data_IF_834320272675
#
_entry.id   IF_834320272675
#
_cell.length_a   1.000
_cell.length_b   1.000
_cell.length_c   1.000
_cell.angle_alpha   90.00
_cell.angle_beta   90.00
_cell.angle_gamma   90.00
#
_symmetry.space_group_name_H-M   'P 1'
#
loop_
_entity.id
_entity.type
_entity.pdbx_description
1 polymer ?
#
# COMPACT_ATOMS: atom_id res chain seq x y z
N UNK A 1 -1.39 7.96 -11.24
CA UNK A 1 -0.55 7.13 -11.38
C UNK A 1 0.39 7.13 -10.16
N UNK A 2 0.93 6.41 -9.11
CA UNK A 2 2.01 6.46 -8.61
C UNK A 2 2.93 5.26 -8.95
N UNK A 3 4.16 5.08 -9.38
CA UNK A 3 5.37 4.66 -10.11
C UNK A 3 6.17 4.08 -8.28
N UNK A 4 6.71 3.08 -8.15
CA UNK A 4 7.49 2.79 -7.34
C UNK A 4 8.57 1.38 -7.53
N UNK A 5 9.51 1.60 -7.08
CA UNK A 5 10.54 0.12 -7.42
C UNK A 5 11.93 0.56 -8.14
N UNK A 6 12.50 0.10 -7.09
CA UNK A 6 14.29 0.28 -7.64
C UNK A 6 15.00 2.15 -8.04
N UNK A 7 14.13 2.93 -7.48
CA UNK A 7 14.34 4.16 -7.60
C UNK A 7 15.72 4.79 -6.51
N UNK A 8 16.62 5.35 -7.14
CA UNK A 8 17.57 5.46 -6.66
C UNK A 8 18.21 6.78 -6.75
N UNK A 9 17.91 7.96 -7.74
CA UNK A 9 18.11 8.64 -8.07
C UNK A 9 17.82 10.18 -8.66
N UNK A 10 17.84 11.19 -8.36
CA UNK A 10 17.28 12.35 -8.97
C UNK A 10 16.60 11.64 -10.46
N UNK A 11 17.28 11.51 -11.33
CA UNK A 11 17.19 11.30 -12.73
C UNK A 11 15.40 10.12 -12.84
N UNK A 12 16.55 8.88 -11.87
CA UNK A 12 15.19 8.01 -12.33
C UNK A 12 14.18 8.68 -11.94
N UNK A 13 13.64 9.38 -10.77
CA UNK A 13 12.56 10.34 -10.19
C UNK A 13 12.03 11.16 -11.96
N UNK A 14 12.53 11.85 -12.61
CA UNK A 14 12.84 13.23 -13.34
C UNK A 14 12.56 11.67 -14.75
N UNK A 15 12.80 10.66 -14.58
CA UNK A 15 12.66 9.95 -16.17
C UNK A 15 11.27 9.14 -15.72
N UNK A 16 10.69 9.01 -15.13
CA UNK A 16 9.56 8.28 -14.59
C UNK A 16 7.72 9.06 -14.50
N UNK A 17 8.54 10.54 -14.04
CA UNK A 17 7.43 11.49 -14.44
C UNK A 17 7.02 12.05 -15.67
N UNK A 18 8.33 12.44 -16.48
CA UNK A 18 8.53 12.53 -17.91
C UNK A 18 8.05 10.83 -18.41
N UNK A 19 7.65 9.85 -18.46
CA UNK A 19 7.15 9.04 -18.92
C UNK A 19 5.13 9.03 -18.20
N UNK A 20 5.13 9.90 -17.78
CA UNK A 20 4.05 10.11 -17.14
C UNK A 20 3.60 9.69 -15.66
N UNK A 21 4.10 9.26 -14.86
CA UNK A 21 4.14 8.84 -13.41
C UNK A 21 3.20 10.56 -13.14
N UNK A 22 2.23 10.49 -11.99
CA UNK A 22 1.91 11.78 -11.24
C UNK A 22 2.71 11.40 -9.71
N UNK A 23 3.25 10.50 -9.18
CA UNK A 23 3.66 10.44 -7.86
C UNK A 23 4.83 9.27 -8.42
N UNK A 24 5.93 9.48 -7.38
CA UNK A 24 6.81 8.53 -7.19
C UNK A 24 6.99 7.88 -5.87
N UNK A 25 6.79 6.35 -5.48
CA UNK A 25 7.15 5.92 -4.04
C UNK A 25 8.59 5.08 -4.00
N UNK A 26 9.25 5.96 -3.03
CA UNK A 26 10.46 5.36 -2.63
C UNK A 26 10.42 4.96 -0.97
N UNK A 27 11.46 3.72 -0.27
CA UNK A 27 11.67 2.91 0.65
C UNK A 27 13.40 3.22 0.39
N UNK A 28 13.89 2.06 0.24
CA UNK A 28 15.27 1.67 0.54
C UNK A 28 16.06 3.05 0.44
N UNK A 29 15.89 3.63 -0.71
CA UNK A 29 16.69 4.80 -1.06
C UNK A 29 16.91 5.56 -0.29
N UNK A 30 15.51 6.23 1.19
CA UNK A 30 15.25 6.94 1.19
C UNK A 30 15.71 6.54 2.81
N UNK A 31 15.75 5.69 3.27
CA UNK A 31 15.93 4.66 4.44
C UNK A 31 17.84 5.17 4.74
N UNK A 32 18.41 4.62 3.54
CA UNK A 32 19.90 4.38 3.32
C UNK A 32 20.53 5.41 3.12
N UNK A 33 19.21 7.29 2.08
CA UNK A 33 19.47 8.26 2.75
C UNK A 33 18.62 9.40 2.85
N UNK A 34 18.25 9.84 4.06
CA UNK A 34 17.28 10.91 4.05
C UNK A 34 17.49 11.89 3.62
N UNK A 35 18.68 12.55 2.93
CA UNK A 35 18.44 13.77 2.37
C UNK A 35 17.93 13.43 1.19
N UNK A 36 18.14 12.41 0.55
CA UNK A 36 17.45 11.96 -0.87
C UNK A 36 15.79 12.29 -0.70
N UNK A 37 15.08 11.95 0.04
CA UNK A 37 13.60 12.39 0.33
C UNK A 37 13.51 13.77 0.46
N UNK A 38 14.54 15.06 1.34
CA UNK A 38 14.65 16.26 0.97
C UNK A 38 14.82 16.76 0.18
N UNK A 39 15.75 16.21 -0.48
CA UNK A 39 16.14 16.71 -2.25
C UNK A 39 14.99 16.56 -3.06
N UNK A 40 14.52 15.53 -3.11
CA UNK A 40 13.07 15.20 -4.11
C UNK A 40 11.89 15.82 -3.91
N UNK A 41 11.70 15.81 -2.25
CA UNK A 41 10.66 16.70 -1.77
C UNK A 41 10.75 17.92 -2.42
N UNK A 42 11.72 18.89 -2.31
CA UNK A 42 12.30 20.57 -2.60
C UNK A 42 12.20 20.59 -3.96
N UNK A 43 12.76 19.50 -4.38
CA UNK A 43 13.07 19.65 -6.61
C UNK A 43 11.61 18.88 -7.13
N UNK A 44 10.90 18.28 -6.82
CA UNK A 44 9.72 17.64 -7.37
C UNK A 44 8.30 18.58 -6.74
N UNK A 45 8.51 19.05 -5.73
CA UNK A 45 7.47 19.17 -4.70
C UNK A 45 6.85 18.10 -3.66
N UNK A 46 6.05 18.21 -2.73
CA UNK A 46 5.81 17.22 -1.74
C UNK A 46 4.40 16.42 -2.44
N UNK A 47 3.64 17.11 -3.06
CA UNK A 47 2.67 16.31 -3.40
C UNK A 47 3.23 15.70 -4.28
N UNK A 48 4.40 15.05 -5.20
CA UNK A 48 5.07 14.35 -6.12
C UNK A 48 5.43 13.17 -5.37
N UNK A 49 5.88 13.22 -4.23
CA UNK A 49 6.68 12.23 -3.67
C UNK A 49 5.89 11.93 -2.41
N UNK A 50 6.15 10.25 -2.75
CA UNK A 50 5.39 9.33 -1.75
C UNK A 50 6.70 8.66 -1.23
N UNK A 51 6.16 8.27 0.59
CA UNK A 51 7.45 7.60 1.08
C UNK A 51 6.56 6.25 1.78
N UNK A 52 7.38 4.77 0.96
CA UNK A 52 7.01 3.80 1.42
C UNK A 52 7.53 3.66 2.57
N UNK A 53 6.79 2.86 3.25
CA UNK A 53 7.48 1.95 5.07
C UNK A 53 6.94 1.04 4.96
N UNK A 54 7.70 -0.20 4.96
CA UNK A 54 7.72 -1.33 5.57
C UNK A 54 7.59 -1.97 6.42
N UNK A 55 6.11 -2.18 6.81
CA UNK A 55 5.91 -2.35 8.38
C UNK A 55 6.04 -3.95 8.87
N UNK A 56 7.35 -4.30 10.26
CA UNK A 56 7.51 -5.43 10.56
C UNK A 56 7.26 -5.99 12.18
N UNK A 57 6.39 -6.19 13.02
CA UNK A 57 6.40 -6.31 14.49
C UNK A 57 7.44 -7.08 15.11
N UNK A 58 8.77 -6.52 15.22
CA UNK A 58 10.03 -6.99 15.81
C UNK A 58 10.02 -7.35 16.87
N UNK A 59 9.45 -8.16 17.92
CA UNK A 59 9.65 -8.32 19.30
C UNK A 59 9.06 -7.38 19.98
N UNK A 60 7.08 -6.75 19.28
CA UNK A 60 7.05 -6.55 20.04
C UNK A 60 6.63 -4.42 19.62
N UNK A 61 7.69 -4.45 18.72
CA UNK A 61 8.21 -3.09 18.19
C UNK A 61 7.69 -2.90 17.10
N UNK A 62 6.94 -1.73 16.48
CA UNK A 62 6.99 -1.68 14.79
C UNK A 62 8.27 -1.36 14.38
N UNK A 63 9.03 -1.72 13.44
CA UNK A 63 10.13 -1.62 12.70
C UNK A 63 10.31 -1.23 11.31
N UNK A 64 10.18 -0.41 10.53
CA UNK A 64 10.87 -0.21 8.86
C UNK A 64 11.90 -0.84 8.44
N UNK A 65 11.57 -1.77 7.69
CA UNK A 65 12.14 -2.56 6.40
C UNK A 65 12.67 -2.16 5.13
N UNK A 66 13.52 -3.08 4.37
CA UNK A 66 14.15 -2.86 3.38
C UNK A 66 13.61 -4.16 2.69
N UNK A 67 13.93 -4.44 1.41
CA UNK A 67 14.19 -5.47 0.40
C UNK A 67 12.38 -5.56 0.27
N UNK A 68 11.34 -5.74 0.34
CA UNK A 68 10.19 -6.49 0.43
C UNK A 68 9.90 -7.46 2.25
N UNK A 69 10.81 -6.42 3.31
CA UNK A 69 10.58 -7.17 4.55
C UNK A 69 11.53 -7.74 4.69
N UNK A 70 12.90 -7.94 4.20
CA UNK A 70 14.02 -8.64 4.57
C UNK A 70 15.24 -8.38 4.77
N UNK A 71 15.33 -7.14 4.97
CA UNK A 71 16.41 -6.31 5.80
C UNK A 71 15.81 -5.47 6.64
N UNK A 72 16.58 -5.68 8.07
CA UNK A 72 16.34 -5.01 9.14
C UNK A 72 17.44 -3.45 9.37
N UNK A 73 16.42 -2.44 9.53
CA UNK A 73 17.07 -1.30 9.38
C UNK A 73 17.23 -0.31 10.92
N UNK A 74 16.90 -1.16 12.10
CA UNK A 74 17.17 -0.98 13.18
C UNK A 74 15.96 0.45 13.76
N UNK A 75 15.34 1.20 12.73
CA UNK A 75 14.05 2.18 12.33
C UNK A 75 13.05 1.92 13.48
N UNK A 76 12.18 2.80 14.22
CA UNK A 76 11.33 2.60 14.46
C UNK A 76 9.92 3.35 13.60
N UNK A 77 9.21 2.44 13.33
CA UNK A 77 8.05 3.53 12.08
C UNK A 77 7.68 4.55 12.68
N UNK A 78 7.40 4.74 13.76
CA UNK A 78 6.79 6.29 14.15
C UNK A 78 7.82 7.10 14.07
N UNK A 79 9.10 7.28 14.40
CA UNK A 79 10.22 7.77 14.66
C UNK A 79 10.42 8.20 12.71
N UNK A 80 10.60 6.96 11.97
CA UNK A 80 11.16 7.34 10.49
C UNK A 80 9.55 7.83 9.71
N UNK A 81 8.11 7.57 9.85
CA UNK A 81 6.94 8.44 9.36
C UNK A 81 7.30 9.96 9.58
N UNK A 82 7.37 10.32 10.71
CA UNK A 82 7.92 11.51 11.20
C UNK A 82 9.05 12.85 10.94
N UNK A 83 10.19 11.55 10.43
CA UNK A 83 11.39 12.01 9.99
C UNK A 83 11.53 12.41 8.42
N UNK A 84 10.41 11.61 7.94
CA UNK A 84 10.46 11.87 6.25
C UNK A 84 9.57 12.86 6.15
N UNK A 85 8.20 13.00 7.23
CA UNK A 85 7.32 13.88 6.69
C UNK A 85 8.27 15.47 7.30
N UNK A 86 9.08 15.64 8.32
CA UNK A 86 10.16 16.87 7.99
C UNK A 86 11.00 16.79 6.98
N UNK A 87 11.21 15.95 6.27
CA UNK A 87 11.85 15.57 4.48
C UNK A 87 10.96 16.85 3.91
N UNK A 88 9.94 16.39 3.71
CA UNK A 88 8.87 17.17 3.15
C UNK A 88 8.20 16.31 2.38
N UNK A 89 8.19 14.62 2.30
CA UNK A 89 7.59 13.78 1.47
C UNK A 89 6.13 14.10 1.93
N UNK A 90 5.40 14.33 0.61
CA UNK A 90 3.47 14.77 0.80
C UNK A 90 2.84 13.77 1.39
N UNK A 91 3.10 12.44 1.14
CA UNK A 91 2.39 11.22 1.40
C UNK A 91 3.14 9.98 2.09
N UNK A 92 2.85 9.31 3.41
CA UNK A 92 2.84 7.69 3.94
C UNK A 92 2.28 6.35 3.16
N UNK A 93 3.27 5.77 1.98
CA UNK A 93 2.31 4.59 1.87
C UNK A 93 3.02 3.32 2.84
N UNK A 94 2.14 2.91 4.01
CA UNK A 94 2.61 2.02 4.85
C UNK A 94 2.17 1.14 5.16
N UNK A 95 2.96 -0.19 4.32
CA UNK A 95 2.40 -1.90 4.08
C UNK A 95 2.86 -2.49 5.63
N UNK A 96 1.59 -3.10 5.96
CA UNK A 96 1.89 -3.82 7.46
C UNK A 96 2.26 -4.87 6.50
N UNK A 97 3.83 -5.69 6.42
CA UNK A 97 4.52 -7.06 5.80
C UNK A 97 3.49 -7.93 6.45
N UNK A 98 3.42 -8.43 8.10
CA UNK A 98 3.53 -9.08 8.67
C UNK A 98 1.84 -9.77 8.02
N UNK A 99 0.92 -8.62 7.90
CA UNK A 99 -0.20 -8.70 7.61
C UNK A 99 -0.91 -8.80 5.66
N UNK A 100 0.46 -8.26 4.89
CA UNK A 100 0.17 -8.88 3.42
C UNK A 100 -0.11 -9.98 3.30
N UNK A 101 -0.82 -10.41 2.26
CA UNK A 101 -1.42 -11.43 1.37
C UNK A 101 -2.21 -12.34 2.39
N UNK A 102 -2.08 -12.29 3.85
CA UNK A 102 -2.53 -13.00 4.80
C UNK A 102 -4.47 -12.99 4.83
N UNK A 103 -5.09 -12.41 4.42
CA UNK A 103 -6.35 -11.51 4.38
C UNK A 103 -7.02 -11.47 5.83
N UNK A 104 -6.01 -11.33 6.75
CA UNK A 104 -6.68 -11.34 8.34
C UNK A 104 -7.01 -9.86 8.61
N UNK A 105 -7.00 -8.69 7.59
CA UNK A 105 -7.29 -7.64 8.29
C UNK A 105 -6.32 -7.18 7.80
N UNK A 106 -6.35 -5.27 8.37
CA UNK A 106 -5.54 -4.36 8.65
C UNK A 106 -5.09 -4.49 10.16
N UNK A 107 -3.78 -4.16 10.25
CA UNK A 107 -3.34 -3.63 11.35
C UNK A 107 -3.73 -2.88 12.33
N UNK A 108 -4.76 -2.67 12.55
CA UNK A 108 -5.45 -1.46 13.28
C UNK A 108 -4.05 -0.93 14.53
N UNK A 109 -3.50 -1.47 15.03
CA UNK A 109 -2.65 -0.58 16.26
C UNK A 109 -1.29 -0.35 15.61
N UNK A 110 -0.76 -0.61 14.13
CA UNK A 110 0.21 0.19 13.56
C UNK A 110 -0.44 1.15 12.67
N UNK A 111 -1.61 1.08 12.59
CA UNK A 111 -2.13 2.30 12.01
C UNK A 111 -2.45 3.61 12.89
N UNK A 112 -2.90 3.19 14.33
CA UNK A 112 -3.12 4.34 15.04
C UNK A 112 -1.85 4.60 15.40
N UNK A 113 -0.97 4.09 15.73
CA UNK A 113 0.26 4.68 16.28
C UNK A 113 0.91 5.88 15.63
N UNK A 114 0.83 5.31 14.24
CA UNK A 114 1.44 6.39 12.91
C UNK A 114 0.74 7.63 12.62
N UNK A 115 -0.63 7.21 12.76
CA UNK A 115 -1.92 8.23 12.17
C UNK A 115 -2.09 9.34 13.76
N UNK A 116 -2.32 8.94 14.54
CA UNK A 116 -2.69 9.89 15.51
C UNK A 116 -1.39 10.70 15.60
N UNK A 117 -0.05 10.52 15.27
CA UNK A 117 1.32 11.72 15.24
C UNK A 117 1.50 12.04 13.45
N UNK A 118 0.86 11.69 12.66
CA UNK A 118 1.26 12.20 11.37
C UNK A 118 0.38 13.25 10.73
N UNK A 119 0.93 14.06 10.32
CA UNK A 119 0.26 15.51 9.75
C UNK A 119 -0.44 15.27 8.26
N UNK A 120 0.38 14.22 7.67
CA UNK A 120 0.50 14.16 5.89
C UNK A 120 -0.32 13.24 5.62
N UNK A 121 -1.14 12.60 4.75
CA UNK A 121 -1.65 11.70 4.50
C UNK A 121 -1.00 10.28 4.32
N UNK A 122 -1.85 9.61 5.03
CA UNK A 122 -1.79 7.99 5.18
C UNK A 122 -2.32 7.23 4.57
N UNK A 123 -1.42 6.32 3.52
CA UNK A 123 -1.58 5.64 3.02
C UNK A 123 -1.18 4.12 3.75
N UNK A 124 -2.73 3.36 3.68
CA UNK A 124 -2.43 1.95 4.36
C UNK A 124 -2.57 0.82 3.80
N UNK A 125 -1.46 -0.64 4.01
CA UNK A 125 -1.56 -1.47 3.14
C UNK A 125 -1.33 -2.67 3.60
N UNK A 126 -2.33 -3.90 3.44
CA UNK A 126 -1.65 -5.27 3.99
C UNK A 126 -3.08 -5.74 4.68
N UNK A 127 -3.13 -6.63 4.26
CA UNK A 127 -3.98 -8.13 5.21
C UNK A 127 -5.46 -7.63 4.73
N UNK A 128 -6.24 -6.79 3.53
CA UNK A 128 -7.89 -6.58 3.08
C UNK A 128 -8.16 -8.17 2.52
N UNK A 129 -9.38 -8.80 2.91
CA UNK A 129 -9.52 -9.87 2.00
C UNK A 129 -11.17 -9.29 1.64
N UNK A 130 -11.99 -8.44 2.60
CA UNK A 130 -13.35 -8.51 2.20
C UNK A 130 -13.71 -7.04 2.90
N UNK A 131 -14.78 -6.19 2.48
CA UNK A 131 -15.07 -5.13 2.90
C UNK A 131 -15.26 -4.73 4.38
N UNK A 132 -14.99 -5.96 4.82
CA UNK A 132 -15.65 -5.36 6.62
C UNK A 132 -13.87 -5.11 6.85
N UNK A 133 -12.99 -5.53 6.56
CA UNK A 133 -11.72 -5.12 6.88
C UNK A 133 -11.15 -3.89 6.81
N UNK A 134 -11.52 -3.12 5.29
CA UNK A 134 -12.31 -1.59 5.65
C UNK A 134 -13.18 -0.75 6.62
N UNK A 135 -13.83 -1.42 6.83
CA UNK A 135 -14.92 -0.68 7.84
C UNK A 135 -14.44 -0.85 8.90
N UNK A 136 -13.73 -1.77 9.68
CA UNK A 136 -12.90 -2.15 10.78
C UNK A 136 -12.09 -0.96 10.90
N UNK A 137 -11.09 -0.90 9.72
CA UNK A 137 -10.26 0.66 10.04
C UNK A 137 -11.06 2.09 9.86
N UNK A 138 -12.31 1.80 9.12
CA UNK A 138 -12.77 3.47 9.06
C UNK A 138 -13.76 3.81 10.31
N UNK A 139 -13.89 2.52 11.63
CA UNK A 139 -14.33 3.18 12.43
C UNK A 139 -13.45 3.16 14.01
N UNK A 140 -12.34 3.14 13.31
CA UNK A 140 -11.53 3.59 14.54
C UNK A 140 -11.05 4.95 14.18
N UNK A 141 -10.60 5.46 13.04
CA UNK A 141 -10.23 6.57 12.89
C UNK A 141 -10.55 7.12 11.30
N UNK A 142 -10.33 8.35 11.13
CA UNK A 142 -10.63 9.07 9.72
C UNK A 142 -9.35 8.48 8.80
N UNK A 143 -9.49 8.08 8.14
CA UNK A 143 -8.63 7.48 6.84
C UNK A 143 -8.75 8.07 5.64
N UNK A 144 -7.17 8.16 4.68
CA UNK A 144 -7.00 9.02 4.32
C UNK A 144 -6.92 8.44 2.79
N UNK A 145 -6.44 7.11 2.84
CA UNK A 145 -6.49 6.21 1.84
C UNK A 145 -6.02 4.68 2.13
N UNK A 146 -6.90 4.04 1.16
CA UNK A 146 -6.20 2.65 1.74
C UNK A 146 -5.47 1.93 0.66
N UNK A 147 -4.66 1.25 0.47
CA UNK A 147 -4.09 0.37 -0.24
C UNK A 147 -4.46 -1.37 -0.08
N UNK A 148 -5.04 -1.91 -1.28
CA UNK A 148 -5.04 -3.41 -1.16
C UNK A 148 -4.92 -3.61 -2.40
N UNK A 149 -4.20 -5.22 -2.39
CA UNK A 149 -3.79 -5.94 -3.43
C UNK A 149 -4.54 -7.20 -3.84
N UNK A 150 -4.45 -8.00 -2.76
CA UNK A 150 -4.81 -9.48 -2.47
C UNK A 150 -6.53 -9.60 -2.80
N UNK A 151 -7.21 -8.89 -2.35
CA UNK A 151 -8.53 -8.87 -2.37
C UNK A 151 -8.68 -9.33 -3.88
N UNK A 152 -8.38 -7.94 -4.79
CA UNK A 152 -8.53 -7.64 -5.77
C UNK A 152 -8.09 -8.67 -6.69
N UNK A 153 -6.74 -8.85 -6.74
CA UNK A 153 -5.70 -10.05 -7.51
C UNK A 153 -6.28 -11.65 -7.56
N UNK A 154 -6.63 -12.09 -6.60
CA UNK A 154 -7.20 -13.34 -5.73
C UNK A 154 -8.94 -13.33 -6.48
N UNK A 155 -10.00 -12.05 -6.10
CA UNK A 155 -11.28 -11.90 -6.44
C UNK A 155 -11.16 -12.24 -8.26
N UNK A 156 -10.48 -11.42 -9.19
CA UNK A 156 -10.26 -11.36 -10.18
C UNK A 156 -10.07 -13.01 -11.34
N UNK A 157 -8.84 -13.11 -10.58
CA UNK A 157 -8.69 -15.05 -10.48
C UNK A 157 -9.65 -16.24 -10.74
N UNK A 158 -10.48 -16.03 -9.93
CA UNK A 158 -11.39 -17.11 -9.05
C UNK A 158 -12.75 -16.45 -10.18
N UNK A 159 -12.67 -15.47 -10.39
CA UNK A 159 -14.07 -14.81 -11.86
C UNK A 159 -13.60 -15.80 -13.28
N UNK A 160 -12.24 -15.51 -13.29
CA UNK A 160 -11.31 -15.91 -14.81
C UNK A 160 -11.28 -17.53 -14.49
N UNK A 161 -10.86 -18.20 -13.57
CA UNK A 161 -11.15 -19.77 -13.38
C UNK A 161 -12.60 -19.69 -14.11
N UNK A 162 -13.95 -19.87 -13.56
CA UNK A 162 -15.36 -20.02 -13.85
C UNK A 162 -15.40 -19.31 -15.05
N UNK A 163 -15.02 -18.78 -15.99
CA UNK A 163 -14.87 -18.03 -17.42
C UNK A 163 -13.99 -18.99 -18.26
N UNK A 164 -12.63 -19.25 -18.42
CA UNK A 164 -11.93 -19.28 -19.27
C UNK A 164 -10.93 -20.45 -19.07
N UNK A 165 -11.04 -21.65 -19.31
CA UNK A 165 -9.65 -22.60 -19.18
C UNK A 165 -8.22 -22.25 -19.92
N UNK A 166 -8.20 -21.15 -20.30
CA UNK A 166 -7.26 -20.48 -21.06
C UNK A 166 -5.60 -20.45 -20.17
N UNK A 167 -4.69 -21.58 -20.32
CA UNK A 167 -3.94 -21.54 -19.63
C UNK A 167 -2.55 -20.62 -19.99
N UNK A 168 -2.83 -19.23 -21.02
CA UNK A 168 -1.74 -19.03 -21.35
C UNK A 168 -1.04 -17.56 -20.17
N UNK A 169 -1.71 -16.59 -19.33
CA UNK A 169 -0.79 -16.13 -18.35
C UNK A 169 -0.78 -16.14 -17.06
N UNK A 170 0.43 -15.77 -16.74
CA UNK A 170 0.80 -16.32 -15.28
C UNK A 170 1.94 -17.18 -14.72
N UNK A 171 2.14 -17.91 -13.99
CA UNK A 171 2.06 -18.93 -12.95
C UNK A 171 1.62 -20.30 -13.00
N UNK A 172 1.74 -20.48 -14.25
CA UNK A 172 1.06 -21.59 -15.18
C UNK A 172 0.91 -22.99 -14.35
N UNK A 173 2.08 -23.60 -13.62
CA UNK A 173 2.26 -24.57 -12.78
C UNK A 173 1.53 -24.56 -11.33
N UNK A 174 1.22 -23.02 -10.93
CA UNK A 174 0.53 -22.56 -9.71
C UNK A 174 -1.18 -22.97 -10.72
N UNK A 175 -1.69 -22.72 -11.60
CA UNK A 175 -2.78 -22.37 -11.79
C UNK A 175 -3.32 -23.86 -12.34
N UNK A 176 -2.34 -24.56 -13.03
CA UNK A 176 -2.80 -25.90 -13.36
C UNK A 176 -2.93 -26.97 -11.63
N UNK A 177 -2.58 -26.51 -10.82
CA UNK A 177 -2.70 -27.84 -9.56
C UNK A 177 -3.90 -27.09 -8.75
N UNK A 178 -4.57 -26.40 -9.45
CA UNK A 178 -6.55 -26.45 -8.88
C UNK A 178 -6.11 -25.90 -7.50
N UNK A 179 -5.12 -25.61 -6.79
CA UNK A 179 -4.86 -24.83 -5.37
C UNK A 179 -5.81 -23.91 -5.75
N UNK A 180 -6.90 -24.02 -4.43
CA UNK A 180 -7.45 -22.63 -4.26
C UNK A 180 -6.68 -22.11 -3.51
N UNK A 181 -7.07 -20.69 -4.00
CA UNK A 181 -6.34 -19.46 -2.98
C UNK A 181 -7.19 -19.15 -1.92
N UNK A 182 -6.72 -19.25 -0.76
CA UNK A 182 -7.41 -19.49 0.31
C UNK A 182 -8.91 -18.28 -0.08
N UNK A 183 -9.91 -18.72 0.84
CA UNK A 183 -11.78 -18.19 0.59
C UNK A 183 -11.31 -16.40 0.36
N UNK A 184 -10.98 -15.88 -0.52
CA UNK A 184 -10.83 -14.72 -1.26
C UNK A 184 -12.28 -14.43 -1.86
N UNK A 185 -13.52 -13.38 -1.40
CA UNK A 185 -14.37 -13.53 -2.57
C UNK A 185 -14.31 -11.96 -3.37
N UNK A 186 -15.31 -12.27 -4.62
CA UNK A 186 -15.32 -11.98 -5.65
C UNK A 186 -15.12 -10.44 -6.02
N UNK A 187 -14.55 -9.68 -5.45
CA UNK A 187 -14.73 -8.62 -5.08
C UNK A 187 -13.83 -7.47 -5.84
N UNK A 188 -14.59 -6.91 -6.67
CA UNK A 188 -13.73 -5.47 -7.49
C UNK A 188 -13.73 -3.95 -6.68
N UNK A 189 -12.87 -2.98 -6.95
CA UNK A 189 -13.18 -2.16 -6.33
C UNK A 189 -14.49 -1.05 -6.02
N UNK A 190 -15.48 -1.60 -7.23
CA UNK A 190 -16.46 -0.84 -7.29
C UNK A 190 -17.31 -1.70 -6.14
N UNK A 191 -17.63 -2.74 -5.96
CA UNK A 191 -17.83 -3.56 -4.71
C UNK A 191 -17.79 -3.74 -3.38
N UNK A 192 -17.09 -2.84 -3.39
CA UNK A 192 -15.56 -2.51 -1.71
C UNK A 192 -16.61 -0.79 -1.99
N UNK A 193 -16.36 -0.37 -2.83
CA UNK A 193 -17.03 1.22 -2.57
C UNK A 193 -18.24 1.32 -2.38
N UNK A 194 -19.09 0.27 -3.08
CA UNK A 194 -20.50 0.38 -2.90
C UNK A 194 -20.69 -0.15 -1.41
N UNK A 195 -20.23 -1.36 -0.56
CA UNK A 195 -20.15 -1.68 0.23
C UNK A 195 -19.90 -0.57 1.83
N UNK A 196 -19.22 0.11 1.67
CA UNK A 196 -18.20 1.49 2.49
C UNK A 196 -19.49 2.34 2.22
N UNK A 197 -20.27 2.77 0.89
CA UNK A 197 -20.74 3.63 0.40
C UNK A 197 -22.58 3.34 1.65
N UNK A 198 -22.77 2.17 1.16
CA UNK A 198 -23.90 2.00 2.06
C UNK A 198 -23.85 1.66 3.35
N UNK A 199 -22.43 1.43 3.92
CA UNK A 199 -22.23 1.50 5.47
C UNK A 199 -22.32 3.50 5.56
N UNK A 200 -22.43 4.35 4.98
CA UNK A 200 -22.63 5.97 5.18
C UNK A 200 -21.54 6.63 4.81
N UNK A 201 -20.11 6.01 4.27
CA UNK A 201 -18.92 6.61 4.18
C UNK A 201 -19.56 7.28 2.39
N UNK A 202 -18.64 8.61 2.28
CA UNK A 202 -18.02 9.40 1.27
C UNK A 202 -17.49 8.71 0.87
N UNK A 203 -17.20 8.30 -0.62
CA UNK A 203 -16.43 7.75 -1.47
C UNK A 203 -16.48 8.06 -2.89
N UNK A 204 -15.72 8.42 -3.52
CA UNK A 204 -15.24 8.70 -5.29
C UNK A 204 -16.04 7.33 -5.94
N UNK A 205 -17.47 7.51 -6.15
CA UNK A 205 -18.21 6.08 -7.37
C UNK A 205 -18.01 6.65 -8.34
N UNK A 206 -17.09 6.07 -9.28
CA UNK A 206 -17.18 6.11 -11.23
C UNK A 206 -18.30 5.67 -11.02
N UNK A 207 -19.61 6.66 -11.96
CA UNK A 207 -21.00 6.71 -12.48
C UNK A 207 -20.41 5.58 -13.90
N UNK A 208 -21.10 4.37 -13.97
CA UNK A 208 -20.62 4.21 -15.35
C UNK A 208 -21.83 5.01 -16.00
N UNK A 209 -20.86 5.23 -17.31
CA UNK A 209 -21.29 5.95 -18.60
C UNK A 209 -21.75 5.08 -19.38
#
# INVERSE_FOLDING_TARGET
LTVGGGIRSIEDIKDLLKAGADKVSINTAFINNPNFAKESSRLFGSSTIVASIEAINYEGEFLAFTDNGREYTGKKVLDWALELQDCGVGEILLTSVDNEGTGEGYNLDLYRLVKEKLEIPLIFHGGAKEPKHFLDLLNISDVDAFGASSIFHYGLLNLNRIKNKSNDHGNTEYLSKNISFKDFGEFTVTSVKEALSNAGYNLRIENKK
#
